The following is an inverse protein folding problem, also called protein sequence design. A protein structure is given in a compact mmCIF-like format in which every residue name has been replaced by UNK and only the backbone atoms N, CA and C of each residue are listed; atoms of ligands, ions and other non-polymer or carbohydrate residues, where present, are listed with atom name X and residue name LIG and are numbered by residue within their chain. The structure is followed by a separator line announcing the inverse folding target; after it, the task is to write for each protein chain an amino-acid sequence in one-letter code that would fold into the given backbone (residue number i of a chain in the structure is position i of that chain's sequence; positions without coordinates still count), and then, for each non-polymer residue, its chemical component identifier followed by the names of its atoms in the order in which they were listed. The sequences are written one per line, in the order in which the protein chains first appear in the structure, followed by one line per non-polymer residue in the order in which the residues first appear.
data_IF_555259786236
#
_entry.id   IF_555259786236
#
_cell.length_a   1.000
_cell.length_b   1.000
_cell.length_c   1.000
_cell.angle_alpha   90.00
_cell.angle_beta   90.00
_cell.angle_gamma   90.00
#
_symmetry.space_group_name_H-M   'P 1'
#
loop_
_entity.id
_entity.type
_entity.pdbx_description
1 polymer ?
#
# COMPACT_ATOMS: atom_id res chain seq x y z
N UNK A 1 0.44 4.31 0.74
CA UNK A 1 1.25 3.27 -0.11
C UNK A 1 2.88 3.50 0.33
N UNK A 2 3.25 4.09 0.98
CA UNK A 2 4.58 4.12 1.97
C UNK A 2 4.98 2.87 1.98
N UNK A 3 4.34 1.94 2.79
CA UNK A 3 4.59 0.75 3.16
C UNK A 3 4.48 -0.49 2.54
N UNK A 4 3.98 -0.32 1.14
CA UNK A 4 3.87 -1.36 -0.15
C UNK A 4 5.25 -1.31 -0.85
N UNK A 5 6.29 0.03 -0.81
CA UNK A 5 7.49 0.19 -1.62
C UNK A 5 6.82 0.39 -3.11
N UNK A 6 5.77 0.59 -3.12
CA UNK A 6 5.13 0.74 -4.80
C UNK A 6 4.40 1.99 -5.13
N UNK A 7 5.15 2.44 -6.07
CA UNK A 7 4.02 3.87 -6.62
C UNK A 7 2.58 3.63 -7.17
N UNK A 8 2.36 2.37 -7.50
CA UNK A 8 1.32 2.00 -8.35
C UNK A 8 1.17 0.78 -7.64
N UNK A 9 -0.26 0.09 -7.53
CA UNK A 9 -0.73 -0.82 -6.93
C UNK A 9 -0.98 -1.71 -8.16
N UNK A 10 -0.73 -2.92 -8.46
CA UNK A 10 -0.21 -3.79 -9.53
C UNK A 10 0.28 -3.40 -10.90
N UNK A 11 1.00 -2.24 -10.98
CA UNK A 11 1.58 -1.68 -12.22
C UNK A 11 0.80 -0.95 -12.71
N UNK A 12 -0.21 -0.52 -12.37
CA UNK A 12 -0.78 0.73 -13.03
C UNK A 12 -0.62 1.83 -13.39
N UNK A 13 -0.06 1.94 -14.58
CA UNK A 13 0.70 3.20 -15.44
C UNK A 13 0.87 4.69 -15.17
N UNK A 14 -0.36 4.72 -14.12
CA UNK A 14 -0.23 6.39 -14.28
C UNK A 14 -1.37 6.53 -12.92
N UNK A 15 -1.34 7.46 -12.49
CA UNK A 15 -2.26 8.21 -11.26
C UNK A 15 -3.73 7.81 -11.54
N UNK A 16 -4.30 8.50 -13.46
CA UNK A 16 -5.40 8.57 -13.56
C UNK A 16 -5.76 7.32 -13.67
N UNK A 17 -5.06 6.29 -14.34
CA UNK A 17 -5.82 4.70 -14.30
C UNK A 17 -5.49 4.08 -12.79
N UNK A 18 -4.75 4.45 -12.00
CA UNK A 18 -4.66 4.12 -10.61
C UNK A 18 -5.96 4.53 -9.75
N UNK A 19 -6.53 5.69 -9.76
CA UNK A 19 -7.75 6.38 -9.57
C UNK A 19 -8.54 5.26 -10.03
N UNK A 20 -8.70 5.29 -11.17
CA UNK A 20 -9.85 4.78 -11.93
C UNK A 20 -10.11 3.10 -11.78
N UNK A 21 -8.93 2.68 -11.33
CA UNK A 21 -8.63 1.00 -10.70
C UNK A 21 -9.66 0.82 -9.14
N UNK A 22 -9.10 1.52 -8.44
CA UNK A 22 -9.62 2.20 -7.27
C UNK A 22 -11.24 1.96 -7.00
N UNK A 23 -11.37 3.37 -7.62
CA UNK A 23 -12.83 3.53 -7.58
C UNK A 23 -13.62 2.53 -8.22
N UNK A 24 -13.62 1.64 -9.30
CA UNK A 24 -13.95 0.43 -10.01
C UNK A 24 -14.02 -0.44 -8.85
N UNK A 25 -13.27 -1.11 -8.14
CA UNK A 25 -12.96 -1.60 -7.31
C UNK A 25 -14.22 -1.91 -6.33
N UNK A 26 -14.08 -0.14 -5.60
CA UNK A 26 -15.01 0.46 -4.49
C UNK A 26 -16.59 0.14 -5.10
N UNK A 27 -16.79 0.61 -6.42
CA UNK A 27 -17.98 -0.28 -6.83
C UNK A 27 -19.06 -1.52 -6.95
N UNK A 28 -17.49 -2.10 -7.02
CA UNK A 28 -17.57 -3.30 -6.81
C UNK A 28 -17.86 -4.31 -5.19
N UNK A 29 -17.00 -3.61 -4.43
CA UNK A 29 -16.98 -4.00 -3.12
C UNK A 29 -18.51 -3.34 -2.34
N UNK A 30 -18.68 -2.49 -3.05
CA UNK A 30 -20.00 -1.90 -2.27
C UNK A 30 -21.44 -2.49 -2.46
N UNK A 31 -21.22 -3.04 -3.47
CA UNK A 31 -22.55 -4.33 -3.88
C UNK A 31 -22.14 -5.45 -3.06
N UNK A 32 -21.22 -6.15 -3.40
CA UNK A 32 -20.94 -7.38 -2.73
C UNK A 32 -20.73 -7.34 -0.94
N UNK A 33 -20.22 -6.57 -0.15
CA UNK A 33 -19.83 -6.26 0.86
C UNK A 33 -20.98 -5.75 1.71
N UNK A 34 -22.03 -5.12 1.36
CA UNK A 34 -22.70 -3.76 1.52
C UNK A 34 -22.46 -2.59 2.06
N UNK A 35 -21.44 -2.19 1.80
CA UNK A 35 -20.82 -1.07 1.92
C UNK A 35 -21.63 0.50 2.00
N UNK A 36 -21.71 1.33 3.07
CA UNK A 36 -22.61 2.28 2.48
C UNK A 36 -21.32 3.64 2.31
N UNK A 37 -22.02 4.21 1.89
CA UNK A 37 -20.95 5.73 1.44
C UNK A 37 -21.07 6.56 2.58
N UNK A 38 -20.18 7.24 2.30
CA UNK A 38 -19.77 7.93 3.97
C UNK A 38 -19.82 7.57 5.21
N UNK A 39 -19.50 5.74 5.31
CA UNK A 39 -19.43 5.15 6.69
C UNK A 39 -17.94 4.71 6.06
N UNK A 40 -16.68 4.68 7.82
CA UNK A 40 -16.14 3.72 7.22
C UNK A 40 -16.13 2.12 7.39
N UNK A 41 -15.24 1.84 6.65
CA UNK A 41 -15.52 0.14 6.62
C UNK A 41 -14.97 -0.58 8.18
N UNK A 42 -15.24 -1.58 8.32
CA UNK A 42 -14.98 -2.45 9.29
C UNK A 42 -13.85 -3.15 9.17
N UNK A 43 -13.10 -3.66 10.21
CA UNK A 43 -11.77 -4.73 10.00
C UNK A 43 -12.34 -5.57 9.02
N UNK A 44 -13.64 -6.24 9.21
CA UNK A 44 -13.93 -7.36 8.62
C UNK A 44 -14.35 -7.15 7.35
N UNK A 45 -15.01 -6.08 7.10
CA UNK A 45 -15.32 -5.74 5.57
C UNK A 45 -13.66 -5.39 4.83
N UNK A 46 -12.96 -4.39 5.41
CA UNK A 46 -11.30 -4.78 4.94
C UNK A 46 -10.39 -5.89 4.55
N UNK A 47 -10.55 -6.71 5.37
CA UNK A 47 -10.18 -8.21 5.46
C UNK A 47 -11.15 -9.02 4.32
N UNK A 48 -12.19 -8.71 4.10
CA UNK A 48 -12.91 -9.18 2.81
C UNK A 48 -12.96 -8.48 1.45
N UNK A 49 -12.37 -7.35 1.29
CA UNK A 49 -11.88 -7.02 0.03
C UNK A 49 -10.96 -7.83 -0.74
N UNK A 50 -11.44 -8.45 -2.42
CA UNK A 50 -10.30 -9.16 -2.99
C UNK A 50 -9.91 -7.88 -3.72
N UNK A 51 -9.71 -6.80 -3.77
CA UNK A 51 -8.84 -5.57 -4.43
C UNK A 51 -8.99 -4.36 -3.25
N UNK A 52 -7.57 -3.57 -3.41
CA UNK A 52 -7.76 -2.35 -3.17
C UNK A 52 -8.66 -1.13 -3.59
N UNK A 53 -9.05 -0.64 -2.91
CA UNK A 53 -10.30 0.47 -3.02
C UNK A 53 -10.16 1.90 -2.53
N UNK A 54 -10.67 2.86 -3.48
CA UNK A 54 -10.55 4.45 -3.13
C UNK A 54 -12.12 4.50 -2.37
N UNK A 55 -12.49 4.88 -1.17
CA UNK A 55 -13.25 4.83 -0.31
C UNK A 55 -13.77 6.45 0.02
N UNK A 56 -15.21 6.80 -0.17
CA UNK A 56 -15.23 7.83 0.50
C UNK A 56 -16.07 7.94 1.59
N UNK A 57 -15.43 8.52 2.82
CA UNK A 57 -15.98 8.68 4.27
C UNK A 57 -16.16 10.23 4.89
N UNK A 58 -17.51 10.04 5.48
CA UNK A 58 -17.81 11.32 6.53
C UNK A 58 -16.84 12.07 7.31
N UNK A 59 -16.46 13.03 7.65
CA UNK A 59 -15.35 13.88 8.27
C UNK A 59 -15.64 14.96 8.94
N UNK A 60 -16.05 15.44 9.75
CA UNK A 60 -15.86 16.56 10.15
C UNK A 60 -14.64 17.29 10.62
N UNK A 61 -14.40 18.70 9.29
CA UNK A 61 -13.31 19.58 9.33
C UNK A 61 -13.70 20.92 9.55
N UNK A 62 -12.94 21.90 10.20
CA UNK A 62 -13.86 22.98 10.77
C UNK A 62 -14.98 22.93 11.37
N UNK A 63 -15.73 21.91 11.91
CA UNK A 63 -17.48 21.82 12.28
C UNK A 63 -18.26 21.71 11.11
N UNK A 64 -17.28 21.85 9.99
CA UNK A 64 -18.41 20.88 8.49
C UNK A 64 -18.23 19.30 8.46
N UNK A 65 -19.19 18.51 7.96
CA UNK A 65 -19.19 17.26 7.82
C UNK A 65 -18.85 17.09 6.07
N UNK A 66 -18.16 16.76 5.79
CA UNK A 66 -17.55 16.31 4.48
C UNK A 66 -16.99 15.24 4.02
N UNK A 67 -17.16 14.53 2.90
CA UNK A 67 -16.69 13.28 2.46
C UNK A 67 -15.17 13.76 1.92
N UNK A 68 -14.16 12.72 2.50
CA UNK A 68 -13.07 12.66 2.23
C UNK A 68 -12.61 11.56 1.78
N UNK A 69 -11.65 11.18 0.81
CA UNK A 69 -11.30 9.85 0.44
C UNK A 69 -10.20 9.31 0.94
N UNK A 70 -10.26 7.82 0.88
CA UNK A 70 -9.57 6.87 2.01
C UNK A 70 -9.08 5.67 0.94
N UNK A 71 -7.75 5.31 0.93
CA UNK A 71 -7.39 4.41 0.54
C UNK A 71 -7.35 2.85 1.12
N UNK A 72 -8.66 2.05 0.93
CA UNK A 72 -8.36 0.52 1.78
C UNK A 72 -7.51 -0.11 1.34
N UNK A 73 -6.39 -0.79 1.89
CA UNK A 73 -5.42 -2.05 0.75
C UNK A 73 -5.97 -3.47 1.32
N UNK A 74 -6.10 -4.29 0.21
CA UNK A 74 -6.58 -5.30 0.27
C UNK A 74 -5.12 -5.99 0.56
N UNK A 75 -4.47 -7.14 1.65
CA UNK A 75 -3.91 -7.91 1.43
C UNK A 75 -3.52 -8.78 0.39
N UNK A 76 -4.69 -9.21 -0.21
CA UNK A 76 -4.92 -10.29 -1.71
C UNK A 76 -3.87 -9.27 -2.61
N UNK A 77 -4.07 -7.77 -2.60
CA UNK A 77 -4.02 -7.25 -3.81
C UNK A 77 -2.15 -6.56 -3.34
N UNK A 78 -1.89 -6.37 -1.94
CA UNK A 78 -0.60 -5.64 -1.69
C UNK A 78 0.01 -6.66 -0.26
N UNK A 79 1.43 -6.67 -0.52
CA UNK A 79 2.23 -6.71 1.13
C UNK A 79 2.66 -5.54 1.49
N UNK A 80 1.62 -5.13 2.79
CA UNK A 80 1.87 -4.16 3.65
C UNK A 80 3.15 -4.73 4.26
N UNK A 81 3.96 -3.98 4.45
CA UNK A 81 5.32 -4.76 5.44
C UNK A 81 5.12 -3.42 6.67
N UNK A 82 5.94 -3.98 7.50
CA UNK A 82 6.16 -3.39 8.91
C UNK A 82 7.80 -2.64 8.78
N UNK A 83 6.98 -1.35 9.10
CA UNK A 83 8.48 -0.23 8.92
C UNK A 83 8.75 0.23 7.63
N UNK A 84 9.99 0.43 7.42
CA UNK A 84 11.01 1.16 6.39
C UNK A 84 11.00 0.33 5.34
N UNK A 85 10.18 0.66 3.80
CA UNK A 85 10.13 -0.40 2.52
C UNK A 85 11.59 0.22 1.73
N UNK A 86 12.40 -0.44 1.35
CA UNK A 86 13.13 -0.07 -0.07
C UNK A 86 13.06 -0.88 -1.36
N UNK A 87 12.48 -0.42 -2.05
CA UNK A 87 11.65 -1.51 -3.20
C UNK A 87 12.15 -0.70 -4.47
N UNK A 88 12.36 -1.16 -5.25
CA UNK A 88 12.20 -1.23 -6.93
C UNK A 88 12.09 -1.89 -8.04
N UNK A 89 12.57 -2.06 -9.38
CA UNK A 89 12.33 -3.60 -10.42
C UNK A 89 14.03 -3.79 -9.96
N UNK A 90 14.91 -2.78 -9.53
CA UNK A 90 16.45 -3.44 -9.18
C UNK A 90 16.98 -2.31 -8.52
N UNK A 91 17.41 -3.30 -7.12
CA UNK A 91 17.86 -2.56 -5.87
C UNK A 91 19.21 -2.91 -6.16
N UNK A 92 20.15 -1.51 -5.76
CA UNK A 92 21.65 -1.89 -5.45
C UNK A 92 22.04 -1.08 -4.78
N UNK A 93 22.50 -1.54 -3.30
CA UNK A 93 23.04 -1.41 -1.77
C UNK A 93 24.29 -1.05 -2.15
N UNK A 94 25.46 -0.48 -2.23
CA UNK A 94 26.86 -0.52 -1.90
C UNK A 94 27.18 0.64 -0.67
N UNK A 95 27.83 -0.31 0.48
CA UNK A 95 27.95 0.76 1.55
C UNK A 95 29.09 -0.34 2.28
N UNK A 96 29.48 0.19 3.86
CA UNK A 96 30.67 -0.42 4.49
C UNK A 96 29.28 -0.82 5.29
N UNK A 97 29.19 -0.58 6.39
CA UNK A 97 28.28 -2.31 6.99
C UNK A 97 26.78 -1.50 6.27
N UNK A 98 25.73 -2.62 6.18
CA UNK A 98 24.26 -2.57 5.40
C UNK A 98 23.45 -3.54 6.88
N UNK A 99 22.71 -2.61 7.70
CA UNK A 99 21.91 -2.94 8.72
C UNK A 99 19.99 -2.82 8.44
N UNK A 100 19.99 -3.91 8.02
CA UNK A 100 18.28 -3.72 8.35
C UNK A 100 17.64 -4.34 9.44
N UNK A 101 16.96 -3.40 10.12
CA UNK A 101 16.59 -3.35 11.33
C UNK A 101 15.15 -3.25 11.53
N UNK A 102 14.02 -4.10 11.39
CA UNK A 102 12.29 -4.44 11.26
C UNK A 102 12.22 -3.71 9.86
N UNK A 103 13.24 -3.44 8.57
CA UNK A 103 12.71 -2.97 7.42
C UNK A 103 12.81 -3.79 6.38
N UNK A 104 12.01 -3.29 5.40
CA UNK A 104 11.97 -4.72 4.13
C UNK A 104 13.06 -4.05 2.93
N UNK A 105 13.79 -4.72 2.12
CA UNK A 105 14.60 -4.75 1.23
C UNK A 105 14.23 -5.64 0.10
N UNK A 106 13.36 -5.13 -0.79
CA UNK A 106 13.02 -6.08 -2.38
C UNK A 106 12.98 -5.47 -3.71
N UNK A 107 13.21 -5.98 -4.25
CA UNK A 107 13.41 -6.13 -5.61
C UNK A 107 12.75 -6.85 -6.69
N UNK A 108 12.13 -6.32 -7.97
CA UNK A 108 11.38 -7.46 -8.54
C UNK A 108 12.44 -8.20 -9.91
N UNK A 109 13.48 -7.84 -9.87
CA UNK A 109 14.22 -8.09 -10.95
C UNK A 109 15.69 -8.63 -10.22
N UNK A 110 16.36 -7.75 -9.48
CA UNK A 110 17.19 -7.92 -8.59
C UNK A 110 17.54 -7.27 -7.70
N UNK A 111 18.21 -7.77 -6.93
CA UNK A 111 18.35 -6.93 -5.20
C UNK A 111 19.95 -7.40 -4.94
N UNK A 112 20.98 -6.57 -4.95
CA UNK A 112 22.26 -6.53 -5.36
C UNK A 112 22.81 -5.92 -3.75
N UNK A 113 23.64 -6.54 -3.04
CA UNK A 113 24.03 -5.57 -1.77
C UNK A 113 25.53 -5.99 -1.66
N UNK A 114 26.29 -4.79 -1.96
CA UNK A 114 28.19 -4.78 -2.05
C UNK A 114 28.28 -4.36 -0.80
N UNK A 115 28.68 -5.05 -0.04
CA UNK A 115 28.91 -4.56 1.77
C UNK A 115 30.18 -4.74 1.93
N UNK A 116 31.25 -3.88 2.26
CA UNK A 116 32.63 -3.47 2.48
C UNK A 116 32.59 -4.28 3.70
N UNK A 117 31.31 -4.62 4.72
CA UNK A 117 32.35 -4.61 5.85
C UNK A 117 31.16 -6.17 6.64
N UNK A 118 29.89 -5.51 6.83
CA UNK A 118 29.02 -6.55 7.09
C UNK A 118 27.35 -6.45 7.02
N UNK A 119 26.70 -7.42 6.43
CA UNK A 119 25.48 -7.35 6.00
C UNK A 119 24.50 -8.38 7.47
N UNK A 120 23.89 -7.29 8.05
CA UNK A 120 22.44 -8.12 9.21
C UNK A 120 21.65 -7.41 8.99
N UNK A 121 20.08 -8.96 8.90
CA UNK A 121 18.97 -8.27 9.10
C UNK A 121 18.44 -8.68 10.33
N UNK A 122 18.13 -8.05 11.09
CA UNK A 122 17.30 -7.74 12.37
C UNK A 122 16.03 -7.81 12.81
N UNK A 123 15.04 -8.24 13.27
CA UNK A 123 13.58 -8.77 13.02
C UNK A 123 13.43 -8.24 14.45
#
# INVERSE_FOLDING_TARGET
LNQTGNRYLNGVGSDLEQMQYLMDNAARAQQSLGLNFGVALTADQIAALDHSILWWEATVINGETVLVPKLYLSPKDVTVNNGSVIAGSNVQLAGGNVINSGGTLTAQNGLSIDSRNSISNLN
#
